data_IF_209910720575
#
_entry.id   IF_209910720575
#
_cell.length_a   1.000
_cell.length_b   1.000
_cell.length_c   1.000
_cell.angle_alpha   90.00
_cell.angle_beta   90.00
_cell.angle_gamma   90.00
#
_symmetry.space_group_name_H-M   'P 1'
#
loop_
_entity.id
_entity.type
_entity.pdbx_description
1 polymer ?
#
# COMPACT_ATOMS: atom_id res chain seq x y z
N UNK A 1 -8.58 21.57 54.94
CA UNK A 1 -10.31 21.91 55.03
C UNK A 1 -10.50 23.10 54.04
N UNK A 2 -10.37 22.56 52.77
CA UNK A 2 -10.72 23.84 51.64
C UNK A 2 -12.10 23.75 51.32
N UNK A 3 -12.92 24.29 51.28
CA UNK A 3 -14.21 24.54 50.90
C UNK A 3 -14.57 24.47 49.97
N UNK A 4 -15.46 23.85 49.33
CA UNK A 4 -15.94 24.30 48.07
C UNK A 4 -17.20 24.96 47.83
N UNK A 5 -16.73 26.25 47.11
CA UNK A 5 -18.19 27.05 47.14
C UNK A 5 -19.43 26.01 46.22
N UNK A 6 -20.05 25.72 46.59
CA UNK A 6 -21.50 25.47 45.43
C UNK A 6 -21.80 27.08 45.45
N UNK A 7 -21.86 27.29 44.42
CA UNK A 7 -22.53 28.36 43.72
C UNK A 7 -23.94 27.97 43.34
N UNK A 8 -25.27 28.88 44.23
CA UNK A 8 -26.30 28.71 43.76
C UNK A 8 -26.58 28.66 42.02
N UNK A 9 -26.74 28.22 41.39
CA UNK A 9 -26.91 28.49 39.68
C UNK A 9 -28.84 28.88 39.13
N UNK A 10 -29.00 30.06 39.34
CA UNK A 10 -30.36 30.72 39.30
C UNK A 10 -31.10 30.55 38.03
N UNK A 11 -32.47 29.86 38.04
CA UNK A 11 -33.43 29.57 37.08
C UNK A 11 -33.14 29.70 35.77
N UNK A 12 -32.85 30.53 35.40
CA UNK A 12 -32.50 31.31 34.35
C UNK A 12 -31.11 30.65 33.30
N UNK A 13 -29.99 30.54 34.84
CA UNK A 13 -29.04 29.46 34.40
C UNK A 13 -29.19 28.22 34.06
N UNK A 14 -29.60 27.71 34.31
CA UNK A 14 -30.83 26.22 34.22
C UNK A 14 -31.48 26.07 33.01
N UNK A 15 -32.04 26.88 32.72
CA UNK A 15 -32.94 27.44 31.60
C UNK A 15 -31.88 27.04 30.00
N UNK A 16 -31.00 27.95 30.21
CA UNK A 16 -29.84 28.48 29.51
C UNK A 16 -28.88 27.04 29.11
N UNK A 17 -28.18 26.10 30.18
CA UNK A 17 -27.77 24.96 30.06
C UNK A 17 -29.21 24.05 29.35
N UNK A 18 -30.22 24.20 29.80
CA UNK A 18 -31.25 23.05 29.36
C UNK A 18 -31.15 23.27 27.74
N UNK A 19 -31.35 24.64 27.14
CA UNK A 19 -31.96 24.34 25.74
C UNK A 19 -30.19 24.29 24.86
N UNK A 20 -29.08 24.42 25.77
CA UNK A 20 -27.87 24.12 25.00
C UNK A 20 -27.64 22.67 24.87
N UNK A 21 -27.95 22.25 25.90
CA UNK A 21 -27.89 20.21 25.59
C UNK A 21 -29.34 20.01 24.79
N UNK A 22 -30.44 20.82 24.71
CA UNK A 22 -31.31 20.22 23.60
C UNK A 22 -30.55 20.78 22.57
N UNK A 23 -30.04 21.64 22.51
CA UNK A 23 -29.38 22.16 20.52
C UNK A 23 -28.23 21.32 20.38
N UNK A 24 -27.56 20.65 21.73
CA UNK A 24 -26.31 19.69 21.09
C UNK A 24 -27.09 18.26 20.97
N UNK A 25 -28.27 17.96 21.18
CA UNK A 25 -28.75 16.68 20.86
C UNK A 25 -29.52 16.21 19.47
N UNK A 26 -29.60 17.74 18.91
CA UNK A 26 -30.13 17.99 17.57
C UNK A 26 -28.82 18.01 16.46
N UNK A 27 -27.30 17.80 16.54
CA UNK A 27 -26.53 17.55 15.83
C UNK A 27 -26.25 16.35 15.59
N UNK A 28 -26.64 16.16 14.16
CA UNK A 28 -26.66 14.65 13.81
C UNK A 28 -25.24 13.81 14.40
N UNK A 29 -25.45 13.06 15.61
CA UNK A 29 -23.85 12.14 15.28
C UNK A 29 -23.19 11.58 14.36
N UNK A 30 -22.54 11.89 13.70
CA UNK A 30 -22.00 11.77 11.88
C UNK A 30 -21.79 10.23 12.11
N UNK A 31 -22.52 9.87 11.72
CA UNK A 31 -22.31 8.53 11.20
C UNK A 31 -21.55 8.21 10.46
N UNK A 32 -20.70 7.58 10.30
CA UNK A 32 -19.40 7.27 9.57
C UNK A 32 -20.21 6.82 8.00
N UNK A 33 -21.08 7.49 7.31
CA UNK A 33 -21.61 6.59 6.18
C UNK A 33 -20.51 5.48 5.47
N UNK A 34 -20.53 4.47 4.96
CA UNK A 34 -19.76 3.68 4.45
C UNK A 34 -19.81 4.17 3.42
N UNK A 35 -18.99 4.74 2.91
CA UNK A 35 -18.18 5.43 1.79
C UNK A 35 -18.91 4.91 0.51
N UNK A 36 -19.98 5.48 -0.23
CA UNK A 36 -20.30 4.99 -1.32
C UNK A 36 -19.34 4.40 -2.32
N UNK A 37 -19.39 3.07 -2.66
CA UNK A 37 -18.58 2.32 -3.77
C UNK A 37 -19.33 3.18 -4.75
N UNK A 38 -17.76 3.69 -5.36
CA UNK A 38 -18.65 4.42 -6.94
C UNK A 38 -18.86 3.15 -7.72
N UNK A 39 -19.91 3.53 -8.47
CA UNK A 39 -19.94 2.75 -9.61
C UNK A 39 -19.97 3.72 -10.63
N UNK A 40 -19.29 2.40 -11.73
CA UNK A 40 -18.52 3.52 -13.04
C UNK A 40 -20.24 3.87 -13.80
N UNK A 41 -19.87 4.60 -15.05
CA UNK A 41 -20.33 5.30 -15.47
C UNK A 41 -20.15 5.30 -17.14
N UNK A 42 -20.80 3.63 -17.32
CA UNK A 42 -20.83 3.57 -18.88
C UNK A 42 -21.06 4.26 -19.88
N UNK A 43 -21.96 5.04 -19.53
CA UNK A 43 -22.35 6.10 -20.74
C UNK A 43 -21.28 7.26 -21.12
N UNK A 44 -20.07 7.07 -20.48
CA UNK A 44 -19.30 8.66 -19.96
C UNK A 44 -17.75 7.70 -20.89
N UNK A 45 -17.30 6.30 -21.37
CA UNK A 45 -16.72 5.63 -21.97
C UNK A 45 -16.12 5.99 -22.97
N UNK A 46 -17.60 6.12 -24.38
CA UNK A 46 -16.93 6.52 -25.64
C UNK A 46 -16.74 7.85 -25.64
N UNK A 47 -16.64 8.81 -24.52
CA UNK A 47 -15.75 10.08 -24.49
C UNK A 47 -14.53 10.35 -23.96
N UNK A 48 -14.23 9.51 -22.83
CA UNK A 48 -12.97 9.52 -22.41
C UNK A 48 -12.19 8.50 -23.19
N UNK A 49 -12.48 7.70 -23.58
CA UNK A 49 -11.99 6.34 -24.09
C UNK A 49 -10.46 6.55 -24.72
N UNK A 50 -9.93 7.79 -25.88
CA UNK A 50 -9.11 8.03 -25.98
C UNK A 50 -7.62 8.58 -24.97
N UNK A 51 -8.65 9.67 -24.18
CA UNK A 51 -7.79 10.41 -22.94
C UNK A 51 -6.99 9.29 -22.18
N UNK A 52 -8.04 8.20 -21.73
CA UNK A 52 -7.52 7.11 -21.13
C UNK A 52 -6.54 5.88 -21.62
N UNK A 53 -6.64 5.95 -22.98
CA UNK A 53 -5.45 5.61 -23.78
C UNK A 53 -4.48 6.25 -23.99
N UNK A 54 -4.55 7.79 -23.83
CA UNK A 54 -2.99 8.17 -23.80
C UNK A 54 -2.61 8.54 -22.68
N UNK A 55 -3.40 8.34 -21.82
CA UNK A 55 -2.95 8.53 -20.78
C UNK A 55 -2.10 7.03 -19.60
N UNK A 56 -3.25 5.94 -20.07
CA UNK A 56 -2.27 4.43 -19.36
C UNK A 56 -0.96 4.17 -20.36
N UNK A 57 -1.23 4.58 -21.16
CA UNK A 57 -0.03 4.06 -21.86
C UNK A 57 1.36 5.14 -21.65
N UNK A 58 1.21 6.36 -21.39
CA UNK A 58 2.36 6.72 -20.75
C UNK A 58 2.70 6.66 -19.02
N UNK A 59 1.34 6.22 -17.98
CA UNK A 59 2.26 5.61 -17.12
C UNK A 59 2.85 4.15 -17.20
N UNK A 60 2.30 3.35 -18.04
CA UNK A 60 3.15 2.17 -18.36
C UNK A 60 4.33 2.11 -18.59
N UNK A 61 4.56 3.27 -19.76
CA UNK A 61 6.32 3.45 -19.88
C UNK A 61 6.84 4.32 -18.69
N UNK A 62 6.31 5.48 -17.98
CA UNK A 62 7.16 5.78 -16.59
C UNK A 62 7.07 4.68 -16.03
N UNK A 63 6.21 4.44 -15.50
CA UNK A 63 6.47 3.19 -14.51
C UNK A 63 7.52 2.21 -14.82
N UNK A 64 7.70 1.66 -16.15
CA UNK A 64 8.76 0.62 -16.79
C UNK A 64 10.35 1.27 -16.30
N UNK A 65 10.65 2.80 -16.81
CA UNK A 65 11.36 3.64 -16.87
C UNK A 65 11.74 3.73 -15.11
N UNK A 66 11.04 4.03 -14.47
CA UNK A 66 10.86 4.32 -12.86
C UNK A 66 11.63 2.58 -12.20
N UNK A 67 11.00 2.05 -12.50
CA UNK A 67 11.44 0.50 -12.26
C UNK A 67 12.89 0.44 -12.75
N UNK A 68 12.83 0.61 -13.91
CA UNK A 68 14.18 0.09 -14.27
C UNK A 68 15.25 1.02 -14.18
N UNK A 69 15.37 2.32 -13.33
CA UNK A 69 16.24 3.20 -13.13
C UNK A 69 16.25 2.74 -11.42
N UNK A 70 15.54 2.00 -11.09
CA UNK A 70 15.62 1.55 -9.46
C UNK A 70 16.76 0.12 -9.55
N UNK A 71 16.24 -1.01 -10.60
CA UNK A 71 16.93 -1.71 -10.66
C UNK A 71 18.20 -1.68 -11.47
N UNK A 72 18.87 -0.45 -11.49
CA UNK A 72 20.13 -0.85 -12.44
C UNK A 72 21.33 -1.61 -11.32
N UNK A 73 21.99 -1.87 -12.24
CA UNK A 73 22.53 -1.91 -13.39
C UNK A 73 21.98 -2.90 -14.38
N UNK A 74 21.14 -3.76 -12.96
CA UNK A 74 20.59 -5.38 -13.70
C UNK A 74 19.21 -4.51 -14.42
N UNK A 75 19.10 -5.24 -15.72
CA UNK A 75 17.61 -5.40 -16.49
C UNK A 75 16.86 -5.24 -16.20
N UNK A 76 15.45 -4.99 -16.31
CA UNK A 76 14.23 -5.20 -16.01
C UNK A 76 13.65 -6.37 -16.73
N UNK A 77 13.16 -7.66 -16.42
CA UNK A 77 12.53 -9.16 -16.84
C UNK A 77 11.70 -8.14 -18.25
N UNK A 78 11.09 -8.79 -18.87
CA UNK A 78 9.91 -9.06 -19.99
C UNK A 78 8.79 -8.98 -18.43
N UNK A 79 9.01 -10.02 -17.56
CA UNK A 79 7.83 -10.39 -16.45
C UNK A 79 7.48 -9.70 -15.66
N UNK A 80 8.51 -8.47 -15.07
CA UNK A 80 8.32 -7.49 -14.74
C UNK A 80 7.72 -6.11 -15.75
N UNK A 81 7.86 -5.98 -16.35
CA UNK A 81 6.95 -5.37 -17.58
C UNK A 81 5.36 -5.15 -17.98
N UNK A 82 5.24 -6.99 -17.94
CA UNK A 82 4.00 -7.34 -17.88
C UNK A 82 3.03 -7.33 -16.88
N UNK A 83 3.65 -7.19 -15.62
CA UNK A 83 3.40 -7.53 -14.59
C UNK A 83 3.14 -5.65 -14.17
N UNK A 84 3.56 -4.85 -14.76
CA UNK A 84 3.30 -3.34 -14.95
C UNK A 84 1.82 -2.91 -15.83
N UNK A 85 1.71 -3.47 -16.88
CA UNK A 85 0.89 -3.55 -17.55
C UNK A 85 -0.64 -4.23 -17.04
N UNK A 86 -0.57 -5.38 -16.49
CA UNK A 86 -1.80 -6.02 -16.37
C UNK A 86 -1.90 -5.37 -15.23
N UNK A 87 -1.46 -4.46 -13.98
CA UNK A 87 -1.73 -3.93 -12.86
C UNK A 87 -2.18 -2.57 -12.81
N UNK A 88 -1.50 -1.85 -14.34
CA UNK A 88 -1.64 -0.66 -14.44
C UNK A 88 -3.17 0.09 -14.21
N UNK A 89 -4.57 -0.60 -14.72
CA UNK A 89 -5.70 -0.59 -14.48
C UNK A 89 -6.83 -0.57 -13.36
N UNK A 90 -5.69 -1.62 -12.29
CA UNK A 90 -6.31 -2.37 -11.09
C UNK A 90 -6.04 -1.19 -9.98
N UNK A 91 -7.32 -0.74 -9.47
CA UNK A 91 -7.32 0.31 -8.44
C UNK A 91 -6.93 -1.01 -7.03
N UNK A 92 -6.66 -1.70 -6.72
CA UNK A 92 -6.46 -2.22 -5.71
C UNK A 92 -4.44 -2.18 -5.45
N UNK A 93 -3.96 -1.89 -6.89
CA UNK A 93 -2.18 -1.78 -7.00
C UNK A 93 -2.07 -0.69 -6.85
N UNK A 94 -0.93 -0.40 -6.93
CA UNK A 94 0.18 0.93 -6.89
C UNK A 94 0.08 1.50 -8.05
N UNK A 95 0.16 0.53 -9.30
CA UNK A 95 0.58 1.08 -10.78
C UNK A 95 -0.96 1.31 -11.13
N UNK A 96 -1.73 1.28 -10.74
CA UNK A 96 -3.25 2.29 -10.71
C UNK A 96 -3.60 3.30 -9.90
N UNK A 97 -2.39 3.72 -9.12
CA UNK A 97 -3.30 5.21 -8.19
C UNK A 97 -2.95 6.36 -9.22
N UNK A 98 -2.16 6.11 -10.47
CA UNK A 98 -2.42 7.26 -11.73
C UNK A 98 -4.32 7.91 -11.73
N UNK A 99 -4.82 6.83 -11.62
CA UNK A 99 -6.30 7.05 -11.68
C UNK A 99 -7.10 7.95 -10.81
N UNK A 100 -6.24 7.67 -9.66
CA UNK A 100 -7.05 8.31 -8.45
C UNK A 100 -6.61 9.93 -8.40
N UNK A 101 -5.48 10.22 -9.54
CA UNK A 101 -5.23 12.05 -9.29
C UNK A 101 -5.96 12.35 -10.60
N UNK A 102 -7.08 11.96 -11.12
CA UNK A 102 -7.58 11.99 -12.47
C UNK A 102 -9.28 12.65 -12.35
N UNK A 103 -9.37 13.81 -12.48
CA UNK A 103 -10.91 14.31 -12.31
C UNK A 103 -11.56 14.73 -13.83
N UNK A 104 -12.77 13.87 -13.74
CA UNK A 104 -13.43 13.96 -15.07
C UNK A 104 -14.32 15.56 -15.70
N UNK A 105 -13.82 16.34 -15.78
CA UNK A 105 -14.63 17.73 -16.25
C UNK A 105 -15.00 18.29 -17.48
N UNK A 106 -16.21 18.42 -17.29
CA UNK A 106 -17.30 19.25 -18.18
C UNK A 106 -16.50 20.22 -19.29
N UNK A 107 -16.04 20.10 -20.20
CA UNK A 107 -15.46 21.51 -20.64
C UNK A 107 -16.68 21.63 -22.23
N UNK A 108 -17.52 22.73 -22.08
CA UNK A 108 -18.42 22.42 -23.13
C UNK A 108 -19.51 21.28 -23.58
N UNK A 109 -19.22 20.86 -24.68
CA UNK A 109 -19.76 19.36 -25.59
C UNK A 109 -18.66 18.36 -25.20
N UNK A 110 -17.56 18.22 -24.50
CA UNK A 110 -16.58 17.54 -24.36
C UNK A 110 -16.46 17.69 -22.65
N UNK A 111 -16.08 15.77 -22.11
CA UNK A 111 -15.40 15.56 -20.91
C UNK A 111 -13.53 15.45 -20.90
N UNK A 112 -12.93 15.88 -20.26
CA UNK A 112 -11.94 16.11 -20.16
C UNK A 112 -11.02 15.22 -18.96
N UNK A 113 -10.28 14.83 -19.30
CA UNK A 113 -9.00 14.36 -18.17
C UNK A 113 -8.41 15.15 -17.49
N UNK A 114 -8.48 16.37 -15.90
CA UNK A 114 -7.66 17.11 -15.81
C UNK A 114 -6.43 15.98 -14.60
N UNK A 115 -5.48 16.30 -14.24
CA UNK A 115 -4.85 15.78 -13.64
C UNK A 115 -5.01 16.92 -12.33
N UNK A 116 -4.61 16.10 -10.93
CA UNK A 116 -4.90 16.79 -9.97
C UNK A 116 -3.81 16.27 -9.02
N UNK A 117 -3.05 17.59 -8.05
CA UNK A 117 -2.10 17.66 -7.03
C UNK A 117 -1.89 16.45 -6.44
N UNK A 118 -3.12 16.25 -5.77
CA UNK A 118 -3.47 15.55 -5.08
C UNK A 118 -3.83 13.92 -5.05
N UNK A 119 -4.28 12.82 -4.57
CA UNK A 119 -5.33 11.49 -4.91
C UNK A 119 -6.45 11.97 -4.30
N UNK A 120 -7.23 11.95 -5.11
CA UNK A 120 -8.44 11.93 -4.94
C UNK A 120 -9.71 10.76 -3.87
N UNK A 121 -10.74 10.78 -3.71
CA UNK A 121 -11.80 9.49 -3.15
C UNK A 121 -12.24 9.28 -4.44
N UNK A 122 -12.00 7.71 -4.42
CA UNK A 122 -12.07 7.07 -5.78
C UNK A 122 -13.98 6.69 -5.36
N UNK A 123 -14.05 7.37 -6.52
CA UNK A 123 -16.06 7.80 -6.65
C UNK A 123 -16.52 7.20 -7.59
N UNK A 124 -17.67 7.47 -8.52
CA UNK A 124 -17.81 6.94 -9.94
C UNK A 124 -17.08 7.27 -11.13
N UNK A 125 -16.47 8.39 -10.91
CA UNK A 125 -15.62 8.87 -11.81
C UNK A 125 -14.11 8.03 -12.36
N UNK A 126 -13.60 7.48 -10.48
CA UNK A 126 -12.54 6.50 -10.45
C UNK A 126 -12.82 5.58 -11.51
N UNK A 127 -13.93 5.20 -10.75
CA UNK A 127 -14.53 3.94 -11.49
C UNK A 127 -14.77 3.96 -13.13
N UNK A 128 -14.90 5.20 -13.02
CA UNK A 128 -15.57 4.59 -15.03
C UNK A 128 -14.02 4.65 -15.36
N UNK A 129 -12.93 5.85 -14.72
CA UNK A 129 -11.38 5.52 -15.81
C UNK A 129 -11.25 4.08 -15.39
N UNK A 130 -11.29 3.80 -14.39
CA UNK A 130 -11.02 1.91 -14.40
C UNK A 130 -11.36 1.15 -15.74
N UNK A 131 -12.65 1.66 -15.26
CA UNK A 131 -13.67 0.62 -16.63
C UNK A 131 -13.59 1.04 -17.99
N UNK A 132 -12.56 2.51 -18.01
CA UNK A 132 -12.04 2.58 -19.58
C UNK A 132 -10.56 2.09 -19.89
N UNK A 133 -10.26 2.51 -18.57
CA UNK A 133 -8.57 1.22 -18.55
C UNK A 133 -8.86 0.23 -19.52
N UNK A 134 -9.63 -0.65 -18.47
CA UNK A 134 -9.27 -2.29 -18.59
C UNK A 134 -10.02 -2.38 -20.00
N UNK A 135 -11.10 -1.51 -20.46
CA UNK A 135 -11.70 -1.87 -22.05
C UNK A 135 -10.31 -1.47 -23.12
N UNK A 136 -9.75 -1.08 -22.82
CA UNK A 136 -8.52 -0.47 -24.05
C UNK A 136 -7.56 -1.41 -23.63
N UNK A 137 -7.04 -1.73 -22.31
CA UNK A 137 -5.66 -2.77 -22.39
C UNK A 137 -6.34 -3.99 -21.53
N UNK A 138 -7.11 -4.62 -21.70
CA UNK A 138 -7.14 -5.98 -20.58
C UNK A 138 -6.74 -6.92 -21.37
N UNK A 139 -7.05 -6.52 -23.19
CA UNK A 139 -6.45 -7.95 -23.84
C UNK A 139 -5.32 -8.03 -24.65
N UNK A 140 -4.61 -6.43 -24.28
CA UNK A 140 -3.68 -6.09 -25.15
C UNK A 140 -2.25 -5.80 -23.95
N UNK A 141 -2.66 -5.80 -23.04
CA UNK A 141 -1.55 -6.27 -22.00
C UNK A 141 -0.29 -6.71 -22.19
N UNK A 142 -0.02 -7.93 -22.45
CA UNK A 142 0.88 -8.32 -23.27
C UNK A 142 1.45 -8.04 -24.18
N UNK A 143 0.89 -7.63 -25.18
CA UNK A 143 0.96 -7.14 -26.35
C UNK A 143 2.02 -5.49 -26.37
N UNK A 144 1.66 -4.66 -25.51
CA UNK A 144 2.06 -3.48 -25.00
C UNK A 144 3.56 -3.88 -24.03
N UNK A 145 3.82 -4.95 -23.78
CA UNK A 145 4.65 -5.26 -22.39
C UNK A 145 5.39 -5.91 -23.53
N UNK A 146 5.49 -6.51 -24.75
CA UNK A 146 6.56 -6.90 -25.15
C UNK A 146 6.67 -6.08 -26.13
N UNK A 147 5.76 -4.91 -26.63
CA UNK A 147 6.73 -4.34 -27.76
C UNK A 147 7.58 -2.80 -26.84
N UNK A 148 7.34 -2.76 -25.50
CA UNK A 148 8.09 -1.94 -25.04
C UNK A 148 9.44 -2.57 -24.28
N UNK A 149 9.62 -4.24 -24.10
CA UNK A 149 10.38 -5.00 -24.16
C UNK A 149 11.31 -5.09 -25.24
N UNK A 150 11.14 -5.28 -26.39
CA UNK A 150 11.70 -5.17 -27.60
C UNK A 150 12.30 -4.53 -28.46
N UNK A 151 11.08 -3.51 -28.68
CA UNK A 151 11.34 -2.43 -29.61
C UNK A 151 11.87 -1.13 -28.79
N UNK A 152 12.04 -1.15 -27.38
CA UNK A 152 12.16 -0.02 -26.63
C UNK A 152 11.80 1.73 -27.39
N UNK A 153 10.25 1.69 -27.73
CA UNK A 153 10.07 2.71 -28.46
C UNK A 153 10.22 4.16 -27.49
N UNK A 154 10.08 5.35 -28.35
CA UNK A 154 9.82 6.63 -27.58
C UNK A 154 8.76 6.71 -27.17
N UNK A 155 7.87 7.48 -25.50
CA UNK A 155 6.94 7.54 -25.31
C UNK A 155 6.12 7.69 -26.47
N UNK A 156 6.12 8.93 -26.83
CA UNK A 156 5.49 8.96 -28.29
C UNK A 156 5.19 8.04 -29.40
N UNK A 157 5.75 7.41 -29.93
CA UNK A 157 5.52 6.15 -30.49
C UNK A 157 4.94 4.92 -29.60
N UNK A 158 5.12 5.01 -28.05
CA UNK A 158 4.73 3.84 -27.23
C UNK A 158 3.30 4.23 -27.60
N UNK A 159 2.44 5.13 -26.94
CA UNK A 159 1.51 5.88 -26.91
C UNK A 159 0.70 5.58 -27.85
N UNK A 160 1.53 6.17 -29.62
CA UNK A 160 0.74 5.71 -30.73
C UNK A 160 0.05 4.68 -30.99
N UNK A 161 1.28 3.82 -30.81
CA UNK A 161 1.23 2.10 -30.77
C UNK A 161 -0.11 1.48 -29.88
N UNK A 162 0.50 1.90 -28.65
CA UNK A 162 -1.06 1.19 -28.04
C UNK A 162 -2.61 1.92 -28.41
N UNK A 163 -2.67 3.26 -28.37
CA UNK A 163 -3.56 4.06 -28.87
C UNK A 163 -4.38 3.96 -30.31
N UNK A 164 -3.41 3.89 -31.53
CA UNK A 164 -3.79 3.52 -32.43
C UNK A 164 -3.77 2.57 -33.30
N UNK A 165 -2.72 1.59 -32.51
CA UNK A 165 -2.01 0.47 -33.92
C UNK A 165 -2.94 -0.46 -32.96
N UNK A 166 -2.72 -0.94 -31.31
CA UNK A 166 -3.33 -1.83 -30.88
C UNK A 166 -4.44 -2.02 -30.62
N UNK A 167 -5.01 -0.97 -29.92
CA UNK A 167 -6.52 -0.85 -29.59
C UNK A 167 -7.43 -0.14 -30.01
N UNK A 168 -7.24 0.98 -30.74
CA UNK A 168 -7.99 1.43 -32.15
C UNK A 168 -8.83 2.62 -30.83
N UNK A 169 -8.25 2.97 -29.75
CA UNK A 169 -9.15 3.37 -28.52
C UNK A 169 -9.02 5.17 -29.42
N UNK A 170 -8.48 5.44 -30.40
CA UNK A 170 -7.61 6.62 -30.70
C UNK A 170 -7.98 7.09 -31.95
N UNK A 171 -8.49 5.82 -32.67
CA UNK A 171 -8.84 5.71 -34.62
C UNK A 171 -9.97 7.06 -34.95
N UNK A 172 -11.19 6.76 -34.19
CA UNK A 172 -12.15 8.11 -34.22
C UNK A 172 -12.24 9.20 -32.82
N UNK A 173 -12.35 10.56 -33.27
CA UNK A 173 -12.82 11.44 -32.18
C UNK A 173 -13.61 11.08 -31.67
N UNK A 174 -13.53 11.46 -30.47
CA UNK A 174 -14.79 11.53 -29.06
C UNK A 174 -16.46 12.16 -29.77
N UNK A 175 -16.66 11.47 -29.66
CA UNK A 175 -18.72 12.35 -30.24
C UNK A 175 -18.65 13.08 -28.71
N UNK A 176 -19.61 14.25 -29.66
CA UNK A 176 -19.77 15.14 -28.54
C UNK A 176 -21.03 14.88 -27.35
N UNK A 177 -20.57 14.99 -26.17
CA UNK A 177 -21.30 15.03 -24.61
C UNK A 177 -23.22 15.20 -25.30
N UNK A 178 -23.77 14.44 -24.52
CA UNK A 178 -25.01 15.25 -24.75
C UNK A 178 -25.35 15.95 -23.66
N UNK A 179 -26.02 17.12 -24.11
CA UNK A 179 -26.65 18.28 -22.98
C UNK A 179 -27.35 18.38 -21.70
N UNK A 180 -28.27 16.85 -21.83
CA UNK A 180 -29.42 16.77 -20.76
C UNK A 180 -28.60 15.63 -19.57
N UNK A 181 -27.32 15.59 -19.87
CA UNK A 181 -26.13 14.46 -19.09
C UNK A 181 -26.12 15.23 -17.35
N UNK A 182 -26.35 14.19 -16.66
CA UNK A 182 -26.34 14.72 -15.48
C UNK A 182 -24.61 14.82 -15.30
N UNK A 183 -24.16 15.84 -14.70
CA UNK A 183 -22.94 16.43 -14.34
C UNK A 183 -22.36 15.21 -13.28
N UNK A 184 -20.88 15.06 -13.39
CA UNK A 184 -19.94 14.29 -12.76
C UNK A 184 -20.30 14.43 -10.89
N UNK A 185 -19.96 13.78 -10.33
CA UNK A 185 -19.55 14.20 -8.76
C UNK A 185 -18.00 15.32 -8.44
N UNK A 186 -18.00 16.00 -8.04
CA UNK A 186 -17.22 17.26 -7.42
C UNK A 186 -15.50 16.30 -7.65
N UNK A 187 -14.32 16.54 -7.73
CA UNK A 187 -13.49 15.57 -7.37
C UNK A 187 -13.52 16.01 -5.70
N UNK A 188 -12.63 14.79 -4.51
CA UNK A 188 -12.80 14.98 -3.24
C UNK A 188 -11.46 14.94 -2.91
N UNK A 189 -10.64 15.73 -2.56
CA UNK A 189 -9.00 15.29 -2.53
C UNK A 189 -9.03 14.35 -0.83
N UNK A 190 -8.17 13.31 -1.03
CA UNK A 190 -7.91 12.60 0.08
C UNK A 190 -6.89 13.51 1.42
N UNK A 191 -6.81 13.01 2.28
CA UNK A 191 -5.94 14.12 3.13
C UNK A 191 -4.56 13.00 2.53
N UNK A 192 -3.10 13.86 2.96
CA UNK A 192 -1.85 13.02 2.59
C UNK A 192 -1.60 12.00 3.34
N UNK A 193 -2.05 11.94 4.51
CA UNK A 193 -2.30 10.84 5.69
C UNK A 193 -3.20 9.47 5.35
N UNK A 194 -4.43 9.83 4.43
CA UNK A 194 -5.23 8.43 4.17
C UNK A 194 -4.57 8.36 3.00
N UNK A 195 -4.26 8.80 1.87
CA UNK A 195 -3.38 8.24 0.68
C UNK A 195 -2.11 7.76 0.82
N UNK A 196 -1.78 7.59 2.27
CA UNK A 196 -0.18 6.98 2.53
C UNK A 196 -0.64 5.87 3.23
N UNK A 197 -1.69 5.78 4.13
CA UNK A 197 -2.01 4.73 4.83
C UNK A 197 -3.19 3.69 3.53
N UNK A 198 -3.90 4.06 2.88
CA UNK A 198 -3.59 3.32 1.70
C UNK A 198 -2.70 2.57 0.81
N UNK A 199 -1.96 3.10 0.48
CA UNK A 199 -0.26 3.03 -0.53
C UNK A 199 0.15 1.82 0.62
N UNK A 200 0.44 2.42 1.44
CA UNK A 200 0.73 1.12 2.49
C UNK A 200 -0.26 0.14 2.43
N UNK A 201 -1.13 -0.10 2.90
CA UNK A 201 -2.16 -1.17 2.66
C UNK A 201 -2.49 -1.99 1.26
N UNK A 202 -2.36 -1.49 0.10
CA UNK A 202 -1.91 -2.13 -1.18
C UNK A 202 -0.15 -2.37 -1.38
N UNK A 203 0.87 -2.26 -1.00
CA UNK A 203 1.70 -2.95 -0.32
C UNK A 203 1.56 -4.23 0.48
N UNK A 204 0.91 -4.09 1.03
CA UNK A 204 0.70 -5.80 2.01
C UNK A 204 -0.14 -6.45 1.62
N UNK A 205 -1.19 -6.11 0.64
CA UNK A 205 -1.89 -7.53 -0.18
C UNK A 205 -1.21 -8.24 -0.96
N UNK A 206 -0.13 -7.86 -2.15
CA UNK A 206 0.80 -8.36 -2.64
C UNK A 206 1.98 -9.35 -1.94
N UNK A 207 1.64 -9.50 -0.71
CA UNK A 207 3.07 -10.58 -0.32
C UNK A 207 2.28 -11.83 0.11
N UNK A 208 2.93 -13.12 -0.75
CA UNK A 208 2.40 -13.96 -0.94
C UNK A 208 2.89 -15.10 0.38
N UNK A 209 2.25 -15.08 1.51
CA UNK A 209 2.69 -15.74 2.96
C UNK A 209 1.37 -16.21 3.81
N UNK A 210 0.28 -14.94 3.88
CA UNK A 210 -0.59 -15.30 5.07
C UNK A 210 -2.30 -16.00 4.78
N UNK A 211 -2.49 -16.88 4.22
CA UNK A 211 -3.47 -17.84 4.58
C UNK A 211 -4.01 -18.03 5.47
N UNK A 212 -4.43 -17.30 6.58
CA UNK A 212 -4.81 -17.54 7.89
C UNK A 212 -5.04 -16.38 8.74
N UNK A 213 -4.28 -15.12 8.68
CA UNK A 213 -4.53 -14.09 9.91
C UNK A 213 -5.77 -13.24 9.30
N UNK A 214 -6.60 -13.81 10.69
CA UNK A 214 -7.66 -12.72 10.85
C UNK A 214 -7.40 -11.51 10.93
N UNK A 215 -7.29 -10.45 10.15
CA UNK A 215 -7.18 -8.33 10.07
C UNK A 215 -8.27 -8.71 11.40
N UNK A 216 -7.54 -8.16 12.67
CA UNK A 216 -8.01 -7.91 13.71
C UNK A 216 -9.12 -6.22 13.41
N UNK A 217 -10.11 -5.66 13.49
CA UNK A 217 -10.36 -4.37 13.48
C UNK A 217 -9.79 -3.66 14.68
N UNK A 218 -9.89 -2.29 14.76
CA UNK A 218 -9.43 -1.63 15.83
C UNK A 218 -9.82 -1.87 16.90
N UNK A 219 -11.00 -2.14 16.37
CA UNK A 219 -11.98 -2.76 18.22
C UNK A 219 -11.69 -3.72 18.52
N UNK A 220 -11.62 -4.78 17.06
CA UNK A 220 -10.79 -5.65 18.43
C UNK A 220 -9.63 -5.85 19.31
N UNK A 221 -8.63 -5.02 18.70
CA UNK A 221 -7.49 -4.70 19.61
C UNK A 221 -7.46 -4.23 21.05
N UNK A 222 -8.37 -3.18 20.85
CA UNK A 222 -9.00 -2.56 22.20
C UNK A 222 -9.43 -3.15 23.09
N UNK A 223 -10.51 -4.38 22.63
CA UNK A 223 -11.39 -5.10 23.33
C UNK A 223 -10.74 -6.65 24.00
N UNK A 224 -9.30 -6.72 23.38
CA UNK A 224 -8.78 -7.96 24.05
C UNK A 224 -7.94 -7.33 25.08
N UNK A 225 -8.77 -7.40 26.81
CA UNK A 225 -7.56 -7.13 27.82
C UNK A 225 -6.58 -8.23 27.87
N UNK A 226 -5.77 -8.15 27.48
CA UNK A 226 -4.67 -9.51 27.73
C UNK A 226 -4.61 -9.33 29.22
N UNK A 227 -5.62 -10.25 29.85
CA UNK A 227 -5.10 -10.01 31.39
C UNK A 227 -4.91 -11.74 31.64
N UNK A 228 -3.78 -12.05 32.65
CA UNK A 228 -3.36 -13.24 32.79
C UNK A 228 -4.18 -14.12 33.80
N UNK A 229 -4.94 -15.03 33.16
CA UNK A 229 -5.44 -16.33 34.35
C UNK A 229 -4.45 -17.41 33.71
N UNK A 230 -3.99 -17.94 34.49
CA UNK A 230 -3.24 -19.24 34.71
C UNK A 230 -4.09 -20.48 34.66
N UNK A 231 -3.68 -21.49 34.45
CA UNK A 231 -3.74 -22.98 34.74
C UNK A 231 -3.35 -23.85 33.72
N UNK A 232 -2.20 -24.63 34.10
CA UNK A 232 -1.35 -26.22 34.05
C UNK A 232 -2.21 -27.19 32.72
N UNK A 233 -1.22 -27.43 31.90
CA UNK A 233 0.18 -28.21 32.29
C UNK A 233 0.42 -28.65 31.19
N UNK A 234 1.79 -28.75 30.86
CA UNK A 234 2.63 -29.58 30.55
C UNK A 234 3.88 -29.09 29.86
N UNK A 235 5.05 -29.63 30.39
CA UNK A 235 6.59 -29.47 30.29
C UNK A 235 7.16 -29.48 29.53
N UNK A 236 7.94 -29.25 28.45
CA UNK A 236 9.16 -28.98 28.43
C UNK A 236 10.26 -27.81 28.42
N UNK A 237 11.25 -27.99 29.46
CA UNK A 237 12.41 -27.07 29.56
C UNK A 237 13.11 -26.84 28.39
N UNK A 238 13.14 -25.58 28.20
CA UNK A 238 14.86 -25.03 27.75
C UNK A 238 14.45 -23.59 27.89
N UNK A 239 14.15 -22.43 28.80
CA UNK A 239 13.75 -21.28 28.42
C UNK A 239 15.15 -20.74 28.97
N UNK A 240 15.99 -20.20 27.62
CA UNK A 240 16.82 -19.08 27.73
C UNK A 240 16.16 -17.72 28.26
N UNK A 241 16.54 -17.24 29.34
CA UNK A 241 16.26 -16.19 30.04
C UNK A 241 16.18 -15.13 29.37
N UNK A 242 14.62 -14.62 28.41
CA UNK A 242 14.87 -13.28 28.13
C UNK A 242 15.41 -12.27 29.23
N UNK A 243 16.13 -11.31 28.97
CA UNK A 243 16.13 -10.14 30.02
C UNK A 243 14.78 -9.36 30.35
N UNK A 244 14.62 -9.84 31.75
CA UNK A 244 13.48 -9.04 32.04
C UNK A 244 13.47 -7.54 32.54
N UNK A 245 14.80 -6.81 32.17
CA UNK A 245 14.70 -5.61 32.07
C UNK A 245 14.18 -4.94 30.87
N UNK A 246 13.46 -5.74 29.90
CA UNK A 246 12.70 -5.13 28.65
C UNK A 246 11.63 -4.41 29.10
N UNK A 247 10.76 -4.97 30.34
CA UNK A 247 9.82 -4.12 30.75
C UNK A 247 9.45 -2.81 31.81
N UNK A 248 10.59 -3.44 32.13
CA UNK A 248 11.16 -1.67 33.50
C UNK A 248 11.43 -0.92 32.54
N UNK A 249 12.02 -0.65 31.44
CA UNK A 249 12.37 0.89 30.13
C UNK A 249 11.22 0.66 29.64
N UNK A 250 9.95 -0.15 29.46
CA UNK A 250 8.61 0.68 28.99
C UNK A 250 7.65 0.86 29.91
N UNK A 251 8.15 0.90 31.32
CA UNK A 251 7.70 1.10 32.09
C UNK A 251 7.65 2.92 32.71
N UNK A 252 9.12 3.56 32.53
CA UNK A 252 9.21 4.55 33.15
C UNK A 252 8.95 5.05 31.75
N UNK A 253 8.39 6.58 31.77
CA UNK A 253 8.51 7.57 31.04
C UNK A 253 9.36 8.33 30.58
N UNK A 254 10.02 8.80 29.83
CA UNK A 254 11.07 10.06 29.58
C UNK A 254 10.67 10.88 29.20
N UNK A 255 11.18 12.08 30.01
CA UNK A 255 10.35 13.07 29.76
C UNK A 255 11.14 13.97 28.44
N UNK A 256 11.85 13.92 27.42
CA UNK A 256 11.84 14.06 26.38
C UNK A 256 12.10 13.01 25.06
N UNK A 257 12.03 13.79 23.84
CA UNK A 257 11.14 13.31 22.41
C UNK A 257 13.47 12.81 21.79
N UNK A 258 14.29 13.01 22.32
CA UNK A 258 15.80 13.05 22.06
C UNK A 258 16.25 11.86 22.26
N UNK A 259 15.89 11.42 23.77
CA UNK A 259 16.69 10.55 24.49
C UNK A 259 16.28 8.96 24.36
N UNK A 260 14.92 8.55 23.99
CA UNK A 260 14.55 7.30 23.38
C UNK A 260 14.92 7.04 22.11
N UNK A 261 14.89 8.31 20.88
CA UNK A 261 15.81 7.74 19.79
C UNK A 261 17.34 7.37 19.99
N UNK A 262 17.67 7.67 20.59
CA UNK A 262 18.91 7.27 20.90
C UNK A 262 19.42 6.11 21.68
N UNK A 263 18.56 6.03 22.70
CA UNK A 263 18.07 4.68 23.67
C UNK A 263 18.11 3.20 22.40
N UNK A 264 16.99 3.33 21.22
CA UNK A 264 16.22 2.27 20.76
C UNK A 264 17.76 2.18 19.35
N UNK A 265 18.51 3.04 18.74
CA UNK A 265 19.47 3.51 18.01
C UNK A 265 20.74 2.63 19.09
N UNK A 266 21.02 2.40 20.24
CA UNK A 266 22.17 1.94 20.63
C UNK A 266 21.45 0.74 21.14
N UNK A 267 20.38 0.50 21.69
CA UNK A 267 19.60 -0.81 21.49
C UNK A 267 20.24 -1.81 20.10
N UNK A 268 19.70 -1.43 19.02
CA UNK A 268 19.73 -2.08 17.92
C UNK A 268 21.23 -2.51 17.23
N UNK A 269 22.17 -1.34 17.75
CA UNK A 269 23.46 -1.54 17.15
C UNK A 269 24.08 -2.15 18.15
N UNK A 270 23.89 -2.56 19.28
CA UNK A 270 24.27 -3.80 20.33
C UNK A 270 23.29 -4.60 19.79
N UNK A 271 22.81 -5.18 19.76
CA UNK A 271 22.00 -6.33 19.52
C UNK A 271 22.48 -7.24 17.85
N UNK A 272 22.44 -5.59 17.14
CA UNK A 272 23.51 -6.14 15.80
C UNK A 272 24.93 -6.52 16.05
N UNK A 273 25.43 -6.06 16.22
CA UNK A 273 27.18 -6.40 17.07
C UNK A 273 27.29 -8.11 18.04
N UNK A 274 25.70 -8.22 18.64
CA UNK A 274 26.12 -9.44 19.05
C UNK A 274 25.74 -10.85 18.27
N UNK A 275 24.73 -10.60 17.13
CA UNK A 275 23.86 -11.36 16.28
C UNK A 275 25.25 -11.09 15.44
N UNK A 276 26.02 -10.78 14.82
CA UNK A 276 27.53 -10.56 14.26
C UNK A 276 28.41 -11.41 14.96
N UNK A 277 28.63 -11.05 16.20
CA UNK A 277 29.63 -12.03 16.71
C UNK A 277 28.99 -13.58 17.04
N UNK A 278 27.63 -13.57 17.01
CA UNK A 278 27.41 -14.84 16.82
C UNK A 278 27.23 -15.52 15.60
N UNK A 279 27.09 -14.97 14.32
CA UNK A 279 27.41 -15.76 13.12
C UNK A 279 28.61 -15.69 12.45
N UNK A 280 29.82 -14.67 13.17
CA UNK A 280 31.02 -15.15 13.08
C UNK A 280 31.43 -16.37 13.78
N UNK A 281 30.92 -16.41 14.54
CA UNK A 281 31.36 -18.29 15.63
C UNK A 281 30.48 -18.98 14.96
N UNK A 282 29.57 -19.33 14.64
CA UNK A 282 29.08 -20.02 13.44
C UNK A 282 29.20 -20.22 12.35
N UNK A 283 29.76 -19.30 11.12
CA UNK A 283 30.69 -19.63 10.62
C UNK A 283 31.92 -20.65 10.65
N UNK A 284 32.88 -19.70 11.65
CA UNK A 284 33.72 -20.34 11.86
C UNK A 284 33.94 -22.03 12.30
N UNK A 285 32.93 -22.38 13.22
CA UNK A 285 32.50 -23.41 13.28
C UNK A 285 31.86 -24.21 12.39
N UNK A 286 31.83 -23.77 11.21
CA UNK A 286 31.15 -24.70 10.00
C UNK A 286 32.19 -24.81 8.93
N UNK A 287 32.79 -23.69 8.93
CA UNK A 287 34.23 -23.73 8.62
C UNK A 287 35.23 -24.86 9.10
N UNK A 288 35.16 -24.82 10.15
CA UNK A 288 36.30 -25.90 10.93
C UNK A 288 35.55 -27.27 10.43
N UNK A 289 34.32 -27.19 10.66
CA UNK A 289 33.94 -28.88 10.73
C UNK A 289 33.79 -29.22 9.37
N UNK A 290 33.47 -28.06 7.67
CA UNK A 290 33.90 -28.72 6.99
C UNK A 290 35.44 -28.95 6.26
N UNK A 291 36.19 -28.38 6.65
CA UNK A 291 37.82 -28.97 6.67
C UNK A 291 38.32 -30.16 7.03
N UNK A 292 37.51 -30.34 8.45
CA UNK A 292 37.80 -31.51 9.30
C UNK A 292 37.01 -33.18 8.16
N UNK A 293 35.83 -32.53 7.87
CA UNK A 293 35.13 -33.90 6.47
C UNK A 293 36.45 -33.55 5.29
N UNK A 294 36.39 -32.82 4.71
CA UNK A 294 37.50 -32.65 3.75
C UNK A 294 38.78 -33.65 3.91
N UNK A 295 39.27 -33.31 4.69
CA UNK A 295 40.57 -34.38 5.88
C UNK A 295 39.66 -35.59 5.67
N UNK A 296 38.90 -36.16 6.09
CA UNK A 296 38.85 -37.55 6.34
C UNK A 296 38.35 -38.19 4.85
N UNK A 297 37.52 -37.19 4.37
CA UNK A 297 37.28 -37.63 2.90
C UNK A 297 38.53 -37.92 2.03
N UNK A 298 39.66 -37.55 2.62
CA UNK A 298 40.88 -37.34 1.48
C UNK A 298 41.89 -38.90 2.32
N UNK A 299 41.46 -39.46 3.48
CA UNK A 299 42.21 -40.44 4.35
C UNK A 299 41.45 -41.74 3.81
N UNK A 300 39.67 -41.33 3.74
CA UNK A 300 38.81 -42.77 3.09
C UNK A 300 39.17 -42.55 1.38
N UNK A 301 39.95 -41.91 0.92
CA UNK A 301 40.22 -42.15 -0.56
C UNK A 301 41.70 -43.22 -0.96
N UNK A 302 42.55 -43.03 0.50
CA UNK A 302 43.69 -43.59 0.53
C UNK A 302 43.55 -44.95 0.75
N UNK A 303 42.79 -45.50 1.63
CA UNK A 303 42.64 -47.09 2.10
C UNK A 303 41.68 -47.69 1.06
N UNK A 304 41.33 -47.70 -0.05
CA UNK A 304 40.37 -48.16 -1.30
C UNK A 304 41.66 -49.07 -2.41
N UNK A 305 42.47 -48.48 -2.08
CA UNK A 305 43.10 -49.82 -3.07
C UNK A 305 44.06 -50.25 -2.08
N UNK A 306 43.80 -51.60 -1.86
CA UNK A 306 44.63 -52.70 -1.27
C UNK A 306 43.92 -54.06 -1.57
N UNK A 307 43.78 -55.07 -2.30
CA UNK A 307 43.42 -56.17 -2.72
C UNK A 307 42.80 -56.47 -4.17
N UNK A 308 43.31 -56.50 -5.15
CA UNK A 308 43.50 -57.75 -6.00
C UNK A 308 44.86 -57.97 -6.97
#
# INVERSE_FOLDING_TARGET
>A
MGETMTKSMNSSQLLVLYTLVIVCSLIPLSHSAKKPVGIARKEDIPYIKCQVCEKLASQIYHQVEAKGSEVSPKKLSEYEIIEIAENVCNLKKREADWILKIDIVEKGDKLELVEQDSEGQCNSECKTIERACQEVLGYSDTDAAEHLYKKKPQLNAFVNFVCKDLTGACKSKPPPVPKDRAPGEPFVAKSEKEAEMERLMKSMEGMPGAPGMKMYSREDLMNQKFGAEGGDEDEDEDAEEFPSNLGKALRQKPEKETDWKEMIIKGILNAGEKLKEHTDRVSFKLRRWWQSKKTEWKKSSQSGKAEL
#
